data_IF_612438475182
#
_entry.id   IF_612438475182
#
_cell.length_a   1.000
_cell.length_b   1.000
_cell.length_c   1.000
_cell.angle_alpha   90.00
_cell.angle_beta   90.00
_cell.angle_gamma   90.00
#
_symmetry.space_group_name_H-M   'P 1'
#
loop_
_entity.id
_entity.type
_entity.pdbx_description
1 polymer ?
#
# COMPACT_ATOMS: atom_id res chain seq x y z
N UNK A 1 43.30 9.89 54.86
CA UNK A 1 41.98 10.33 54.60
C UNK A 1 41.72 10.41 53.24
N UNK A 2 41.50 8.85 52.98
CA UNK A 2 41.00 8.07 51.32
C UNK A 2 40.25 7.59 51.46
N UNK A 3 39.70 7.21 50.71
CA UNK A 3 38.62 6.07 50.28
C UNK A 3 37.26 6.40 50.41
N UNK A 4 36.63 6.66 49.23
CA UNK A 4 35.26 6.50 48.76
C UNK A 4 34.68 7.38 47.92
N UNK A 5 35.36 8.48 46.99
CA UNK A 5 35.81 8.97 45.61
C UNK A 5 34.94 7.69 44.39
N UNK A 6 35.14 6.27 44.72
CA UNK A 6 34.82 5.68 43.66
C UNK A 6 33.87 4.82 43.31
N UNK A 7 32.76 5.02 44.75
CA UNK A 7 31.72 4.67 44.78
C UNK A 7 30.59 5.31 43.80
N UNK A 8 30.81 6.69 43.99
CA UNK A 8 29.84 7.67 43.49
C UNK A 8 29.94 7.93 42.02
N UNK A 9 30.78 7.83 41.34
CA UNK A 9 31.39 7.48 39.78
C UNK A 9 30.31 6.56 38.84
N UNK A 10 30.25 5.55 39.42
CA UNK A 10 29.79 3.86 39.03
C UNK A 10 28.16 4.01 39.03
N UNK A 11 27.78 5.08 39.95
CA UNK A 11 25.80 5.36 39.72
C UNK A 11 25.42 6.43 38.94
N UNK A 12 26.55 7.23 37.94
CA UNK A 12 25.92 7.66 37.42
C UNK A 12 26.07 7.40 35.74
N UNK A 13 27.16 6.50 35.41
CA UNK A 13 27.28 5.73 34.17
C UNK A 13 26.04 4.88 33.66
N UNK A 14 24.86 4.12 35.06
CA UNK A 14 24.14 3.34 35.10
C UNK A 14 22.43 3.70 34.16
N UNK A 15 23.09 5.50 35.10
CA UNK A 15 21.75 6.24 35.02
C UNK A 15 21.63 7.09 33.70
N UNK A 16 22.61 7.07 32.62
CA UNK A 16 22.75 8.09 31.47
C UNK A 16 22.11 6.46 30.50
N UNK A 17 21.90 5.27 30.44
CA UNK A 17 21.37 4.26 29.09
C UNK A 17 20.39 4.17 29.42
N UNK A 18 19.68 4.44 30.31
CA UNK A 18 18.25 4.15 30.59
C UNK A 18 16.91 5.26 29.62
N UNK A 19 17.56 6.16 29.24
CA UNK A 19 17.05 7.39 28.38
C UNK A 19 16.72 6.91 26.75
N UNK A 20 17.12 6.17 26.44
CA UNK A 20 17.27 6.34 25.34
C UNK A 20 15.86 5.10 24.55
N UNK A 21 14.95 5.69 25.44
CA UNK A 21 13.43 5.59 24.87
C UNK A 21 13.23 5.97 23.44
N UNK A 22 13.63 4.79 22.77
CA UNK A 22 13.53 4.78 21.20
C UNK A 22 12.00 5.81 20.45
N UNK A 23 12.79 6.18 20.15
CA UNK A 23 11.74 7.07 19.31
C UNK A 23 10.71 6.05 18.27
N UNK A 24 9.14 6.24 18.69
CA UNK A 24 8.70 5.44 17.95
C UNK A 24 8.97 5.41 16.48
N UNK A 25 9.52 4.60 15.87
CA UNK A 25 9.86 4.77 14.39
C UNK A 25 8.88 5.38 13.45
N UNK A 26 9.24 6.43 12.60
CA UNK A 26 7.93 7.41 11.90
C UNK A 26 7.40 6.49 11.24
N UNK A 27 6.38 6.08 11.39
CA UNK A 27 5.27 5.09 11.05
C UNK A 27 4.37 5.53 9.67
N UNK A 28 5.29 5.51 8.60
CA UNK A 28 4.54 6.16 7.45
C UNK A 28 3.43 4.94 6.77
N UNK A 29 2.57 5.63 6.04
CA UNK A 29 1.73 4.98 5.71
C UNK A 29 0.91 5.49 4.02
N UNK A 30 0.86 4.64 2.83
CA UNK A 30 1.10 4.84 1.85
C UNK A 30 -0.24 3.92 1.28
N UNK A 31 -0.96 4.19 -0.23
CA UNK A 31 -1.28 3.60 -0.23
C UNK A 31 -0.83 3.63 -1.94
N UNK A 32 -0.74 2.51 -2.31
CA UNK A 32 0.10 2.42 -3.55
C UNK A 32 -1.08 1.47 -4.59
N UNK A 33 -1.18 1.29 -5.87
CA UNK A 33 -1.97 0.69 -6.49
C UNK A 33 -1.51 0.40 -7.84
N UNK A 34 -1.92 -0.79 -8.59
CA UNK A 34 -1.37 -1.36 -10.06
C UNK A 34 -2.66 -1.58 -10.69
N UNK A 35 -2.88 -1.07 -11.92
CA UNK A 35 -3.33 -1.45 -12.87
C UNK A 35 -3.55 -2.12 -14.11
N UNK A 36 -4.19 -2.42 -14.39
CA UNK A 36 -3.86 -3.55 -15.73
C UNK A 36 -5.34 -3.82 -16.45
N UNK A 37 -5.02 -3.82 -17.57
CA UNK A 37 -6.01 -4.54 -18.68
C UNK A 37 -6.15 -6.07 -19.41
N UNK A 38 -7.35 -6.56 -19.75
CA UNK A 38 -7.00 -7.79 -19.85
C UNK A 38 -8.45 -8.28 -21.09
N UNK A 39 -8.72 -9.07 -21.83
CA UNK A 39 -9.77 -9.05 -22.84
C UNK A 39 -10.60 -10.70 -21.58
N UNK A 40 -10.09 -11.00 -20.61
CA UNK A 40 -10.96 -11.70 -20.07
C UNK A 40 -10.91 -11.47 -18.46
N UNK A 41 -11.83 -11.13 -17.61
CA UNK A 41 -11.33 -11.07 -16.36
C UNK A 41 -10.60 -11.20 -15.41
N UNK A 42 -10.18 -12.72 -15.16
CA UNK A 42 -9.29 -13.41 -14.37
C UNK A 42 -7.89 -12.81 -15.06
N UNK A 43 -7.63 -12.83 -16.33
CA UNK A 43 -6.09 -12.30 -16.88
C UNK A 43 -5.93 -10.48 -16.18
N UNK A 44 -6.92 -9.96 -16.36
CA UNK A 44 -6.91 -8.31 -15.99
C UNK A 44 -6.39 -8.19 -14.78
N UNK A 45 -7.27 -9.10 -13.17
CA UNK A 45 -7.28 -9.31 -12.62
C UNK A 45 -5.58 -9.49 -11.57
N UNK A 46 -5.06 -10.56 -12.35
CA UNK A 46 -4.06 -11.33 -12.21
C UNK A 46 -2.74 -10.14 -12.74
N UNK A 47 -2.88 -9.42 -13.98
CA UNK A 47 -2.14 -8.58 -14.24
C UNK A 47 -2.08 -7.49 -13.36
N UNK A 48 -3.16 -6.95 -13.12
CA UNK A 48 -3.85 -5.56 -11.56
C UNK A 48 -2.94 -5.95 -10.70
N UNK A 49 -2.78 -7.08 -9.74
CA UNK A 49 -2.47 -7.65 -8.77
C UNK A 49 -0.90 -7.49 -8.71
N UNK A 50 -0.14 -8.22 -10.39
CA UNK A 50 0.96 -8.46 -10.39
C UNK A 50 1.46 -7.11 -10.37
N UNK A 51 1.19 -6.48 -10.88
CA UNK A 51 1.61 -4.49 -11.02
C UNK A 51 1.71 -4.32 -9.78
N UNK A 52 0.84 -4.03 -8.82
CA UNK A 52 0.51 -3.80 -7.70
C UNK A 52 1.60 -4.62 -6.31
N UNK A 53 2.01 -5.50 -6.72
CA UNK A 53 3.04 -6.18 -6.47
C UNK A 53 4.43 -5.90 -6.63
N UNK A 54 4.34 -5.59 -7.73
CA UNK A 54 5.78 -4.72 -8.19
C UNK A 54 6.18 -3.13 -8.02
N UNK A 55 5.12 -2.90 -7.73
CA UNK A 55 4.64 -1.11 -7.11
C UNK A 55 5.25 -1.21 -5.98
N UNK A 56 4.84 -2.16 -4.71
CA UNK A 56 4.69 -2.10 -3.33
C UNK A 56 6.72 -2.82 -3.36
N UNK A 57 7.04 -3.75 -4.26
CA UNK A 57 8.86 -4.37 -4.13
C UNK A 57 9.48 -3.12 -4.58
N UNK A 58 8.96 -2.28 -5.01
CA UNK A 58 10.05 -1.15 -6.26
C UNK A 58 9.61 0.19 -4.92
N UNK A 59 8.92 0.41 -4.37
CA UNK A 59 8.85 1.63 -3.14
C UNK A 59 9.54 1.51 -1.96
N UNK A 60 9.42 -0.21 -1.34
CA UNK A 60 10.28 -0.62 -0.58
C UNK A 60 11.83 -0.54 -0.96
N UNK A 61 12.29 -0.99 -2.26
CA UNK A 61 13.29 -0.41 -2.70
C UNK A 61 13.96 1.23 -2.86
N UNK A 62 13.10 1.67 -3.55
CA UNK A 62 13.49 3.09 -3.56
C UNK A 62 13.61 3.65 -1.82
N UNK A 63 12.34 3.45 -1.16
CA UNK A 63 12.51 3.92 0.23
C UNK A 63 13.47 3.23 0.96
N UNK A 64 14.34 2.42 0.94
CA UNK A 64 15.34 1.24 1.68
C UNK A 64 14.22 1.01 2.90
N UNK A 65 13.11 0.45 2.49
CA UNK A 65 11.96 -0.30 3.93
C UNK A 65 12.33 -1.86 4.10
N UNK A 66 12.52 -1.91 5.57
CA UNK A 66 12.57 -3.09 5.68
C UNK A 66 11.47 -4.13 5.92
N UNK A 67 10.75 -4.85 7.05
CA UNK A 67 9.84 -5.52 7.11
C UNK A 67 8.41 -3.86 7.06
N UNK A 68 7.81 -4.21 6.37
CA UNK A 68 6.34 -3.59 6.22
C UNK A 68 5.01 -4.24 6.37
N UNK A 69 4.44 -3.62 6.40
CA UNK A 69 2.70 -4.28 6.52
C UNK A 69 1.85 -4.13 5.34
N UNK A 70 1.21 -4.48 4.74
CA UNK A 70 0.74 -4.56 3.87
C UNK A 70 -1.20 -5.52 3.70
N UNK A 71 -1.89 -4.32 3.46
CA UNK A 71 -3.12 -4.75 3.93
C UNK A 71 -3.90 -3.79 2.75
N UNK A 72 -4.92 -5.14 1.89
CA UNK A 72 -5.71 -4.33 1.08
C UNK A 72 -6.76 -3.37 1.32
N UNK A 73 -6.45 -2.30 0.44
CA UNK A 73 -7.34 -0.78 0.71
C UNK A 73 -7.92 -0.70 -0.69
N UNK A 74 -8.91 -0.38 -0.76
CA UNK A 74 -9.48 -0.25 -1.88
C UNK A 74 -8.37 1.55 -2.71
N UNK A 75 -8.09 1.35 -3.82
CA UNK A 75 -7.39 2.44 -4.18
C UNK A 75 -8.78 3.09 -5.33
N UNK A 76 -8.32 4.75 -5.28
CA UNK A 76 -9.24 5.10 -6.29
C UNK A 76 -9.56 4.14 -7.43
N UNK A 77 -10.55 4.64 -8.51
CA UNK A 77 -9.81 3.77 -9.87
C UNK A 77 -9.62 4.68 -10.66
N UNK A 78 -8.68 4.64 -10.96
CA UNK A 78 -7.63 5.02 -12.23
C UNK A 78 -8.16 4.84 -13.46
N UNK A 79 -8.50 5.29 -14.06
CA UNK A 79 -8.89 5.24 -15.61
C UNK A 79 -8.00 6.47 -15.90
N UNK A 80 -7.10 5.78 -16.74
CA UNK A 80 -5.74 6.30 -17.48
C UNK A 80 -6.02 7.66 -18.36
N UNK A 81 -7.52 8.01 -18.31
CA UNK A 81 -7.55 9.26 -19.07
C UNK A 81 -8.66 9.49 -18.22
N UNK A 82 -9.14 9.69 -16.88
CA UNK A 82 -9.95 10.73 -16.13
C UNK A 82 -9.58 10.05 -14.77
N UNK A 83 -9.73 11.74 -14.26
CA UNK A 83 -9.64 11.29 -12.41
C UNK A 83 -10.59 11.31 -11.27
N UNK A 84 -11.54 10.81 -12.17
CA UNK A 84 -13.00 10.32 -10.95
C UNK A 84 -13.66 9.45 -12.08
N UNK A 85 -14.26 8.25 -11.46
CA UNK A 85 -15.63 7.77 -11.77
C UNK A 85 -16.49 8.17 -10.76
N UNK A 86 -17.42 8.70 -11.53
CA UNK A 86 -18.84 9.28 -10.99
C UNK A 86 -19.61 7.82 -11.07
N UNK A 87 -20.46 7.86 -9.53
CA UNK A 87 -21.11 6.99 -9.90
C UNK A 87 -22.66 6.82 -10.46
N UNK A 88 -23.08 7.44 -11.07
CA UNK A 88 -23.44 7.89 -12.39
C UNK A 88 -23.17 8.64 -13.59
N UNK A 89 -21.52 8.10 -14.10
CA UNK A 89 -20.87 8.10 -15.18
C UNK A 89 -21.21 7.32 -15.83
N UNK A 90 -22.60 7.45 -16.96
CA UNK A 90 -23.13 6.98 -18.03
C UNK A 90 -22.31 6.45 -18.96
N UNK A 91 -23.10 5.08 -19.15
CA UNK A 91 -22.70 4.28 -20.18
C UNK A 91 -23.35 4.95 -21.35
N UNK A 92 -22.77 5.12 -22.63
CA UNK A 92 -23.05 5.85 -23.65
C UNK A 92 -23.73 4.18 -24.34
N UNK A 93 -24.93 3.99 -24.29
CA UNK A 93 -25.99 2.87 -24.67
C UNK A 93 -25.04 1.27 -24.62
N UNK A 94 -25.28 0.55 -23.76
CA UNK A 94 -24.77 -1.23 -23.12
C UNK A 94 -24.00 -0.80 -22.72
N UNK A 95 -24.03 -1.53 -21.45
CA UNK A 95 -22.80 -2.04 -20.13
C UNK A 95 -21.65 -1.17 -19.90
N UNK A 96 -22.20 -0.38 -18.80
CA UNK A 96 -20.26 0.00 -18.31
C UNK A 96 -21.31 -0.10 -16.44
N UNK A 97 -20.10 -0.20 -15.68
CA UNK A 97 -20.71 -0.24 -14.42
C UNK A 97 -19.71 -1.03 -14.06
N UNK A 98 -18.27 -0.67 -13.28
CA UNK A 98 -17.79 -1.54 -12.19
C UNK A 98 -18.47 -3.00 -12.47
N UNK A 99 -17.69 -4.01 -12.86
CA UNK A 99 -17.91 -5.67 -12.59
C UNK A 99 -17.85 -5.67 -10.57
N UNK A 100 -19.02 -6.12 -10.61
CA UNK A 100 -19.26 -6.67 -9.10
C UNK A 100 -18.96 -8.29 -9.38
N UNK A 101 -18.79 -8.98 -8.06
CA UNK A 101 -17.89 -8.17 -6.76
C UNK A 101 -16.54 -7.73 -6.93
N UNK A 102 -16.33 -6.68 -5.95
CA UNK A 102 -14.99 -6.74 -6.10
C UNK A 102 -13.75 -7.51 -5.67
N UNK A 103 -12.48 -8.11 -5.86
CA UNK A 103 -11.85 -8.67 -5.29
C UNK A 103 -11.27 -8.81 -4.28
N UNK A 104 -11.27 -9.44 -2.92
CA UNK A 104 -10.58 -8.70 -1.98
C UNK A 104 -9.76 -9.81 -1.35
N UNK A 105 -8.60 -9.39 -1.22
CA UNK A 105 -7.65 -10.62 -0.50
C UNK A 105 -6.51 -10.14 0.79
N UNK A 106 -6.14 -10.52 1.30
CA UNK A 106 -5.36 -9.59 2.61
C UNK A 106 -4.34 -8.97 2.30
N UNK A 107 -3.93 -8.73 0.69
CA UNK A 107 -2.79 -7.79 0.51
C UNK A 107 -3.34 -6.47 -0.82
N UNK A 108 -4.79 -7.14 -1.05
CA UNK A 108 -4.76 -6.60 -2.46
C UNK A 108 -6.70 -6.22 -2.76
N UNK A 109 -7.24 -5.23 -2.87
CA UNK A 109 -8.03 -4.96 -3.23
C UNK A 109 -8.12 -4.19 -4.06
N UNK A 110 -9.16 -5.51 -5.30
CA UNK A 110 -9.09 -4.94 -6.92
C UNK A 110 -10.37 -4.76 -7.23
N UNK A 111 -10.74 -3.69 -7.91
CA UNK A 111 -11.93 -3.52 -8.72
C UNK A 111 -11.80 -3.73 -10.43
N UNK A 112 -12.65 -3.66 -10.95
CA UNK A 112 -12.67 -3.91 -12.11
C UNK A 112 -13.83 -3.50 -13.09
N UNK A 113 -13.81 -2.44 -13.85
CA UNK A 113 -14.86 -2.21 -14.96
C UNK A 113 -14.47 -2.40 -16.38
N UNK A 114 -15.24 -1.85 -17.03
CA UNK A 114 -15.06 -2.00 -18.47
C UNK A 114 -14.47 -0.83 -19.40
N UNK A 115 -13.71 -1.30 -20.35
CA UNK A 115 -12.79 -0.24 -20.79
C UNK A 115 -13.25 0.39 -22.20
N UNK A 116 -12.75 1.20 -22.26
CA UNK A 116 -13.09 1.79 -23.73
C UNK A 116 -12.14 0.60 -24.86
N UNK A 117 -11.47 0.28 -25.02
CA UNK A 117 -10.39 -0.54 -25.70
C UNK A 117 -10.53 -1.98 -25.27
N UNK A 118 -10.14 -2.25 -23.96
CA UNK A 118 -10.10 -3.55 -23.38
C UNK A 118 -11.74 -3.99 -22.38
N UNK A 119 -12.10 -5.23 -22.49
CA UNK A 119 -13.77 -5.29 -21.89
C UNK A 119 -13.25 -5.34 -20.29
N UNK A 120 -12.05 -5.61 -20.02
CA UNK A 120 -11.49 -5.61 -18.82
C UNK A 120 -10.81 -4.84 -17.97
N UNK A 121 -10.82 -3.27 -17.56
CA UNK A 121 -9.46 -3.05 -16.97
C UNK A 121 -9.86 -3.25 -14.82
N UNK A 122 -8.88 -3.23 -14.75
CA UNK A 122 -8.91 -3.85 -13.20
C UNK A 122 -8.03 -2.71 -12.22
N UNK A 123 -8.04 -2.58 -11.35
CA UNK A 123 -7.20 -1.21 -10.21
C UNK A 123 -7.32 -2.27 -9.23
N UNK A 124 -5.87 -2.63 -8.81
CA UNK A 124 -5.56 -3.30 -7.57
C UNK A 124 -4.71 -2.63 -6.12
N UNK A 125 -5.61 -1.71 -5.20
CA UNK A 125 -4.95 -1.01 -4.25
C UNK A 125 -4.47 -2.16 -3.13
N UNK A 126 -3.32 -1.44 -2.51
CA UNK A 126 -2.92 -1.73 -1.03
C UNK A 126 -2.51 -0.82 0.08
N UNK A 127 -3.26 -0.46 1.21
CA UNK A 127 -1.89 0.12 2.21
C UNK A 127 -0.70 -0.48 2.28
N UNK A 128 0.46 0.53 2.34
CA UNK A 128 1.66 -0.48 2.95
C UNK A 128 1.98 0.59 4.36
N UNK A 129 2.07 0.16 5.16
CA UNK A 129 3.22 1.09 6.38
C UNK A 129 4.24 0.47 7.13
N UNK A 130 5.55 0.97 7.14
CA UNK A 130 6.53 0.65 8.02
C UNK A 130 6.73 1.94 8.74
#
# INVERSE_FOLDING_TARGET
MRVCWHGVALAFVAAVFCLAVGAPAQAGCVLLSGTADGFDKPTAVGRAQAALAEEVRDYKAQKRLGTVSVTAMRASPNPYWRTSVSNNMLCFNVWCGIYKPDIVKKSSYTTCWSGVVSPYVCTSGAKLCW
#
